data_IF_980522768870
#
_entry.id   IF_980522768870
#
_cell.length_a   1.000
_cell.length_b   1.000
_cell.length_c   1.000
_cell.angle_alpha   90.00
_cell.angle_beta   90.00
_cell.angle_gamma   90.00
#
_symmetry.space_group_name_H-M   'P 1'
#
loop_
_entity.id
_entity.type
_entity.pdbx_description
1 polymer ?
#
# COMPACT_ATOMS: atom_id res chain seq x y z
N UNK A 1 2.92 18.36 -8.52
CA UNK A 1 3.67 17.26 -8.74
C UNK A 1 4.63 18.02 -10.48
N UNK A 2 6.00 17.87 -9.94
CA UNK A 2 7.06 18.04 -11.23
C UNK A 2 6.71 16.67 -12.14
N UNK A 3 7.28 16.91 -13.00
CA UNK A 3 7.72 15.65 -13.90
C UNK A 3 8.64 14.74 -13.36
N UNK A 4 9.15 14.78 -12.64
CA UNK A 4 10.40 14.44 -11.78
C UNK A 4 9.81 13.43 -10.88
N UNK A 5 9.04 14.23 -10.08
CA UNK A 5 7.83 13.31 -9.64
C UNK A 5 7.16 12.35 -9.82
N UNK A 6 6.63 12.53 -11.00
CA UNK A 6 5.62 11.02 -11.63
C UNK A 6 6.67 10.51 -11.76
N UNK A 7 8.00 10.45 -12.46
CA UNK A 7 8.88 9.47 -13.00
C UNK A 7 9.70 8.87 -11.77
N UNK A 8 9.87 9.24 -10.42
CA UNK A 8 10.11 8.30 -9.11
C UNK A 8 9.00 7.36 -9.01
N UNK A 9 7.84 8.10 -8.79
CA UNK A 9 6.51 7.20 -8.66
C UNK A 9 6.33 6.04 -9.51
N UNK A 10 6.95 6.33 -10.57
CA UNK A 10 6.71 4.99 -11.50
C UNK A 10 7.77 4.12 -11.52
N UNK A 11 8.79 4.78 -11.36
CA UNK A 11 9.97 3.64 -11.22
C UNK A 11 9.94 3.22 -9.73
N UNK A 12 9.47 3.87 -8.63
CA UNK A 12 8.79 3.19 -7.23
C UNK A 12 7.73 1.83 -7.18
N UNK A 13 6.82 2.19 -8.50
CA UNK A 13 5.93 0.88 -8.78
C UNK A 13 6.54 -0.24 -9.64
N UNK A 14 7.98 -0.06 -10.54
CA UNK A 14 8.46 -0.68 -11.25
C UNK A 14 9.37 -1.70 -10.10
N UNK A 15 10.26 -1.16 -8.89
CA UNK A 15 10.58 -1.29 -8.46
C UNK A 15 9.49 -2.65 -7.18
N UNK A 16 8.38 -1.82 -7.14
CA UNK A 16 7.60 -2.91 -6.23
C UNK A 16 7.30 -3.94 -7.02
N UNK A 17 6.48 -4.05 -8.21
CA UNK A 17 6.22 -4.92 -8.89
C UNK A 17 7.32 -6.34 -8.87
N UNK A 18 8.90 -5.92 -9.07
CA UNK A 18 9.85 -6.66 -9.03
C UNK A 18 10.20 -7.47 -7.93
N UNK A 19 9.86 -6.78 -6.59
CA UNK A 19 9.77 -7.31 -5.55
C UNK A 19 8.78 -8.14 -5.28
N UNK A 20 7.89 -7.97 -5.87
CA UNK A 20 6.19 -8.85 -5.47
C UNK A 20 6.86 -9.84 -6.33
N UNK A 21 7.39 -10.00 -7.41
CA UNK A 21 7.46 -10.99 -8.33
C UNK A 21 8.54 -12.38 -7.36
N UNK A 22 9.47 -11.51 -6.34
CA UNK A 22 10.66 -12.20 -5.96
C UNK A 22 9.90 -12.63 -4.01
N UNK A 23 9.08 -11.80 -3.57
CA UNK A 23 8.77 -12.01 -2.31
C UNK A 23 7.58 -12.34 -2.29
N UNK A 24 7.11 -12.87 -0.90
CA UNK A 24 5.34 -12.51 -0.90
C UNK A 24 4.90 -11.19 -0.47
N UNK A 25 3.85 -10.83 -0.39
CA UNK A 25 2.95 -9.60 -0.17
C UNK A 25 2.76 -9.42 1.26
N UNK A 26 3.21 -10.32 2.03
CA UNK A 26 2.87 -9.92 3.38
C UNK A 26 4.87 -9.84 3.85
N UNK A 27 5.52 -10.34 3.61
CA UNK A 27 7.09 -9.42 3.67
C UNK A 27 7.10 -8.35 2.41
N UNK A 28 7.06 -8.18 1.37
CA UNK A 28 7.07 -6.81 0.55
C UNK A 28 6.64 -5.81 1.45
N UNK A 29 5.30 -5.82 1.59
CA UNK A 29 4.54 -4.75 1.97
C UNK A 29 4.98 -4.01 3.15
N UNK A 30 5.54 -4.90 4.46
CA UNK A 30 5.78 -4.70 5.63
C UNK A 30 7.21 -4.04 5.19
N UNK A 31 8.05 -4.28 4.07
CA UNK A 31 9.33 -3.38 3.84
C UNK A 31 9.21 -2.43 3.02
N UNK A 32 8.21 -1.91 2.86
CA UNK A 32 8.11 -0.91 1.90
C UNK A 32 7.75 0.00 2.72
N UNK A 33 6.88 -0.26 3.46
CA UNK A 33 6.38 0.31 4.88
C UNK A 33 7.62 1.00 5.53
N UNK A 34 9.24 0.28 5.88
CA UNK A 34 10.31 1.10 6.49
C UNK A 34 10.72 2.22 5.45
N UNK A 35 9.93 2.39 4.08
CA UNK A 35 10.84 3.62 3.96
C UNK A 35 10.43 4.47 3.87
N UNK A 36 9.91 4.93 4.96
CA UNK A 36 9.86 5.84 6.37
C UNK A 36 11.62 6.21 6.82
N UNK A 37 12.07 5.27 7.01
CA UNK A 37 13.19 5.47 7.79
C UNK A 37 14.46 6.11 6.77
N UNK A 38 13.99 5.62 5.18
CA UNK A 38 15.24 5.92 4.71
C UNK A 38 14.49 7.50 4.31
N UNK A 39 13.50 7.67 4.26
CA UNK A 39 12.67 9.05 4.12
C UNK A 39 13.92 10.19 5.17
N UNK A 40 13.97 9.94 6.22
CA UNK A 40 14.44 10.95 7.25
C UNK A 40 16.11 11.77 6.69
N UNK A 41 16.83 10.80 5.90
CA UNK A 41 17.99 11.35 5.68
C UNK A 41 17.68 12.03 4.20
N UNK A 42 16.94 11.68 3.58
CA UNK A 42 16.23 12.33 2.37
C UNK A 42 15.74 13.93 3.04
N UNK A 43 15.13 13.53 3.66
CA UNK A 43 14.25 15.18 4.36
C UNK A 43 15.00 16.27 4.90
N UNK A 44 16.21 15.47 5.34
CA UNK A 44 17.42 16.38 6.27
C UNK A 44 18.29 16.85 5.01
N UNK A 45 18.64 15.99 3.61
CA UNK A 45 19.68 16.42 2.93
C UNK A 45 19.00 17.12 1.61
N UNK A 46 17.92 17.25 1.37
CA UNK A 46 17.23 17.46 0.26
C UNK A 46 16.37 18.61 0.76
N UNK A 47 15.47 18.04 1.43
CA UNK A 47 14.31 19.32 2.11
C UNK A 47 15.42 20.58 2.97
N UNK A 48 16.41 20.37 3.38
CA UNK A 48 17.17 20.34 4.67
C UNK A 48 16.07 20.92 5.98
N UNK A 49 15.18 19.45 6.15
CA UNK A 49 14.24 19.81 7.39
C UNK A 49 15.07 19.18 8.74
N UNK A 50 15.17 19.88 9.79
CA UNK A 50 15.74 19.13 10.96
C UNK A 50 15.07 17.64 11.49
N UNK A 51 15.52 17.19 11.29
CA UNK A 51 15.43 15.61 12.13
C UNK A 51 15.27 15.49 13.36
N UNK A 52 14.31 15.40 14.34
CA UNK A 52 13.73 15.43 15.52
C UNK A 52 14.27 13.89 16.35
N UNK A 53 14.58 13.95 17.72
CA UNK A 53 14.77 12.97 18.38
C UNK A 53 13.15 11.93 17.82
N UNK A 54 12.42 12.69 18.07
CA UNK A 54 10.74 11.69 17.92
C UNK A 54 10.72 11.37 16.53
N UNK A 55 11.52 11.65 15.55
CA UNK A 55 11.70 11.32 14.34
C UNK A 55 12.08 9.99 14.39
N UNK A 56 13.72 10.35 14.61
CA UNK A 56 14.33 9.25 15.19
C UNK A 56 13.64 7.82 15.98
N UNK A 57 13.37 8.03 16.77
CA UNK A 57 12.54 7.11 17.64
C UNK A 57 11.38 6.49 16.70
N UNK A 58 10.28 7.48 16.54
CA UNK A 58 9.57 6.81 15.17
C UNK A 58 9.78 5.72 14.48
N UNK A 59 11.10 6.10 13.65
CA UNK A 59 12.10 5.33 12.42
C UNK A 59 13.09 4.15 13.27
N UNK A 60 12.90 4.50 14.15
CA UNK A 60 13.73 2.81 15.23
C UNK A 60 12.33 1.83 15.68
N UNK A 61 11.05 2.47 15.95
CA UNK A 61 9.72 1.86 16.38
C UNK A 61 9.02 1.20 14.80
N UNK A 62 9.57 1.95 13.93
CA UNK A 62 8.54 1.07 12.82
C UNK A 62 10.06 -0.30 12.46
N UNK A 63 11.35 -0.23 12.25
CA UNK A 63 12.23 -1.09 12.01
C UNK A 63 12.22 -2.19 13.00
N UNK A 64 12.13 -1.62 14.44
CA UNK A 64 11.96 -3.04 15.53
C UNK A 64 10.38 -3.98 14.89
N UNK A 65 9.69 -2.75 14.93
CA UNK A 65 8.16 -3.42 14.71
C UNK A 65 8.47 -4.37 13.65
N UNK A 66 8.88 -3.96 12.44
CA UNK A 66 9.05 -4.77 11.25
C UNK A 66 9.97 -6.07 11.25
N UNK A 67 11.43 -5.91 12.20
CA UNK A 67 11.74 -7.11 12.76
C UNK A 67 11.46 -8.04 13.19
N UNK A 68 10.38 -7.42 14.53
CA UNK A 68 9.75 -8.36 15.06
C UNK A 68 8.88 -9.22 14.15
N UNK A 69 8.27 -8.63 13.17
CA UNK A 69 6.58 -8.75 12.47
C UNK A 69 7.67 -9.98 11.74
N UNK A 70 8.93 -9.98 10.33
CA UNK A 70 9.21 -10.76 9.79
C UNK A 70 10.10 -12.10 10.93
N UNK A 71 9.98 -11.83 11.86
CA UNK A 71 10.91 -12.94 13.21
C UNK A 71 9.87 -13.91 13.00
N UNK A 72 8.81 -13.14 13.70
CA UNK A 72 7.45 -13.63 14.07
C UNK A 72 6.50 -14.50 13.58
N UNK A 73 6.48 -13.48 12.28
CA UNK A 73 5.34 -14.31 10.84
C UNK A 73 6.18 -15.74 10.45
N UNK A 74 7.46 -15.57 10.20
CA UNK A 74 7.69 -16.46 9.07
C UNK A 74 7.53 -16.77 7.78
N UNK A 75 7.00 -15.89 6.98
CA UNK A 75 5.59 -15.87 5.89
C UNK A 75 6.20 -17.44 5.12
N UNK A 76 5.45 -18.33 4.36
CA UNK A 76 5.78 -19.25 4.07
C UNK A 76 4.60 -18.94 2.35
N UNK A 77 5.27 -19.53 1.38
CA UNK A 77 4.38 -19.19 0.11
C UNK A 77 3.12 -19.57 0.26
N UNK A 78 2.38 -18.73 -0.35
CA UNK A 78 0.70 -18.94 -0.33
C UNK A 78 0.33 -19.40 -1.96
N UNK A 79 -0.87 -19.51 -1.75
CA UNK A 79 -1.05 -19.50 -3.29
C UNK A 79 -1.11 -18.87 -4.47
N UNK A 80 -0.81 -18.94 -5.66
CA UNK A 80 -0.39 -18.44 -7.19
C UNK A 80 -1.55 -17.79 -7.02
N UNK A 81 -2.77 -17.84 -6.94
CA UNK A 81 -3.98 -17.43 -7.09
C UNK A 81 -5.21 -17.17 -6.48
N UNK A 82 -5.39 -16.47 -5.92
CA UNK A 82 -6.46 -16.01 -5.13
C UNK A 82 -7.65 -16.50 -6.04
N UNK A 83 -9.04 -17.08 -5.22
CA UNK A 83 -10.09 -17.41 -5.45
C UNK A 83 -10.81 -16.19 -6.18
N UNK A 84 -11.24 -16.33 -7.26
CA UNK A 84 -12.50 -15.08 -8.12
C UNK A 84 -13.16 -14.40 -6.79
N UNK A 85 -13.96 -15.21 -6.31
CA UNK A 85 -14.96 -15.32 -5.11
C UNK A 85 -14.28 -14.23 -3.88
N UNK A 86 -12.61 -14.94 -3.79
CA UNK A 86 -11.46 -14.03 -2.37
C UNK A 86 -11.66 -12.39 -3.32
N UNK A 87 -11.52 -12.37 -4.39
CA UNK A 87 -11.03 -11.12 -4.88
C UNK A 87 -12.83 -10.30 -4.63
N UNK A 88 -13.92 -11.08 -5.43
CA UNK A 88 -15.31 -10.20 -5.29
C UNK A 88 -15.43 -9.56 -3.85
N UNK A 89 -15.28 -10.57 -2.58
CA UNK A 89 -15.37 -10.60 -1.44
C UNK A 89 -14.78 -9.33 -1.01
N UNK A 90 -13.38 -9.60 -1.39
CA UNK A 90 -12.33 -8.44 -0.16
C UNK A 90 -12.76 -7.01 -1.42
N UNK A 91 -12.85 -7.22 -2.47
CA UNK A 91 -13.28 -6.00 -3.14
C UNK A 91 -14.50 -4.69 -2.77
N UNK A 92 -15.71 -6.02 -2.81
CA UNK A 92 -16.77 -5.53 -2.21
C UNK A 92 -16.41 -4.52 -0.75
N UNK A 93 -16.01 -5.36 0.21
CA UNK A 93 -15.72 -4.73 1.72
C UNK A 93 -14.82 -3.41 1.50
N UNK A 94 -13.50 -3.62 0.52
CA UNK A 94 -12.87 -2.56 0.19
C UNK A 94 -13.68 -1.45 0.32
N UNK A 95 -14.16 -1.56 -1.13
CA UNK A 95 -15.37 -0.24 -1.16
C UNK A 95 -16.28 0.13 -0.73
N UNK A 96 -16.64 -1.04 0.04
CA UNK A 96 -17.89 -0.09 0.82
C UNK A 96 -17.30 0.42 2.18
N UNK A 97 -16.76 -0.24 2.39
CA UNK A 97 -15.76 0.71 3.11
C UNK A 97 -15.00 2.17 2.98
N UNK A 98 -14.45 2.06 1.56
CA UNK A 98 -14.13 3.61 1.22
C UNK A 98 -15.16 4.41 1.20
N UNK A 99 -16.59 4.11 0.56
CA UNK A 99 -17.41 4.31 0.48
C UNK A 99 -18.03 5.04 1.57
N UNK A 100 -18.33 4.71 2.58
CA UNK A 100 -18.35 5.28 4.25
C UNK A 100 -17.36 6.28 4.45
N UNK A 101 -15.92 5.86 4.18
CA UNK A 101 -14.85 6.55 4.79
C UNK A 101 -15.33 8.08 3.68
N UNK A 102 -15.58 8.13 2.50
CA UNK A 102 -15.34 9.17 1.69
C UNK A 102 -16.68 10.17 2.11
N UNK A 103 -17.35 9.44 2.26
CA UNK A 103 -19.47 10.05 2.70
C UNK A 103 -18.97 10.79 4.13
N UNK A 104 -18.67 10.24 4.86
CA UNK A 104 -18.25 10.56 6.42
C UNK A 104 -17.31 11.89 6.31
N UNK A 105 -15.95 11.85 5.43
CA UNK A 105 -14.95 13.06 4.90
C UNK A 105 -15.86 14.53 4.25
N UNK A 106 -16.85 14.21 4.08
CA UNK A 106 -18.06 15.31 3.79
C UNK A 106 -18.35 16.23 4.81
N UNK A 107 -18.08 17.41 4.63
CA UNK A 107 -17.94 18.80 5.33
C UNK A 107 -17.63 18.65 6.54
N UNK A 108 -16.33 17.90 6.91
CA UNK A 108 -15.59 18.02 8.04
C UNK A 108 -14.46 19.15 7.78
N UNK A 109 -14.21 19.12 8.53
CA UNK A 109 -12.75 20.40 8.78
C UNK A 109 -11.30 19.52 8.33
N UNK A 110 -10.24 19.89 7.83
CA UNK A 110 -9.52 19.60 7.26
C UNK A 110 -8.54 18.17 7.86
N UNK A 111 -8.14 18.66 8.91
CA UNK A 111 -7.49 17.09 9.65
C UNK A 111 -8.31 15.80 9.59
N UNK A 112 -9.14 15.82 10.19
CA UNK A 112 -10.23 14.94 9.94
C UNK A 112 -10.80 14.13 8.00
N UNK A 113 -11.06 15.14 7.89
CA UNK A 113 -11.16 14.87 6.29
C UNK A 113 -9.61 14.11 5.64
N UNK A 114 -8.80 15.09 5.76
CA UNK A 114 -7.40 14.40 5.39
C UNK A 114 -7.61 12.99 5.88
N UNK A 115 -7.40 13.04 7.24
CA UNK A 115 -7.27 11.38 7.46
C UNK A 115 -8.25 10.49 6.93
N UNK A 116 -9.12 10.54 6.54
CA UNK A 116 -10.33 9.61 6.05
C UNK A 116 -9.91 9.87 4.44
N UNK A 117 -9.87 10.47 3.55
CA UNK A 117 -9.40 10.45 2.74
C UNK A 117 -8.03 9.29 2.68
N UNK A 118 -7.15 10.11 3.11
CA UNK A 118 -5.81 9.43 3.51
C UNK A 118 -5.95 7.78 3.65
N UNK A 119 -7.06 7.04 4.61
CA UNK A 119 -7.29 5.96 4.87
C UNK A 119 -8.07 4.99 3.90
N UNK A 120 -8.74 5.76 2.95
CA UNK A 120 -9.65 5.32 1.76
C UNK A 120 -8.48 5.01 1.48
N UNK A 121 -7.46 5.78 0.70
CA UNK A 121 -6.43 5.89 -0.35
C UNK A 121 -5.70 4.82 -0.21
N UNK A 122 -4.88 4.45 1.43
CA UNK A 122 -4.44 3.63 1.99
C UNK A 122 -4.97 2.15 1.80
N UNK A 123 -5.79 1.99 1.74
CA UNK A 123 -6.81 1.17 1.89
C UNK A 123 -6.96 0.28 0.41
N UNK A 124 -6.95 1.29 -0.71
CA UNK A 124 -7.03 1.21 -2.43
C UNK A 124 -5.80 0.82 -2.45
N UNK A 125 -4.64 1.49 -2.39
CA UNK A 125 -3.29 0.78 -2.64
C UNK A 125 -2.98 -0.57 -1.78
N UNK A 126 -2.81 -0.55 -0.89
CA UNK A 126 -3.10 -1.97 -0.26
C UNK A 126 -3.54 -3.44 -0.93
N UNK A 127 -4.99 -2.81 -1.63
CA UNK A 127 -5.55 -3.55 -2.43
C UNK A 127 -5.39 -3.48 -3.68
N UNK A 128 -4.66 -2.62 -4.66
CA UNK A 128 -4.12 -2.19 -5.56
C UNK A 128 -2.22 -3.47 -5.54
N UNK A 129 -1.76 -3.10 -4.69
CA UNK A 129 -0.68 -3.91 -4.17
C UNK A 129 -1.07 -5.73 -4.61
N UNK A 130 -1.82 -6.24 -3.63
CA UNK A 130 -2.69 -7.48 -3.99
C UNK A 130 -2.89 -7.98 -5.78
N UNK A 131 -3.48 -7.02 -6.19
CA UNK A 131 -3.73 -6.98 -7.69
C UNK A 131 -2.26 -6.63 -8.72
N UNK A 132 -1.31 -6.03 -8.45
CA UNK A 132 -0.15 -6.02 -8.67
C UNK A 132 0.81 -7.41 -8.67
N UNK A 133 0.67 -8.09 -7.55
CA UNK A 133 1.37 -9.90 -7.42
C UNK A 133 0.63 -10.22 -8.64
N UNK A 134 -0.82 -10.45 -8.58
CA UNK A 134 -1.51 -11.28 -9.67
C UNK A 134 -1.16 -10.74 -11.13
N UNK A 135 -1.22 -9.39 -11.35
CA UNK A 135 -0.86 -8.98 -12.61
C UNK A 135 0.77 -9.61 -13.13
N UNK A 136 1.64 -9.32 -11.82
CA UNK A 136 3.23 -9.96 -12.37
C UNK A 136 3.20 -11.38 -12.49
N UNK A 137 2.30 -11.95 -11.99
CA UNK A 137 2.20 -13.53 -12.41
C UNK A 137 1.33 -13.90 -13.57
N UNK A 138 0.45 -13.25 -14.07
CA UNK A 138 0.23 -13.12 -15.75
C UNK A 138 1.06 -12.62 -16.84
N UNK A 139 1.64 -12.01 -16.57
CA UNK A 139 2.77 -10.86 -17.00
C UNK A 139 3.43 -12.07 -17.55
N UNK A 140 4.22 -13.11 -16.41
CA UNK A 140 5.12 -14.60 -16.31
C UNK A 140 5.05 -15.46 -17.02
N UNK A 141 3.54 -15.58 -17.61
CA UNK A 141 2.50 -16.59 -18.35
C UNK A 141 2.56 -15.88 -20.05
N UNK A 142 2.71 -15.00 -20.00
CA UNK A 142 3.00 -14.28 -21.49
C UNK A 142 1.91 -12.53 -21.51
N UNK A 143 2.11 -12.15 -22.78
CA UNK A 143 1.30 -10.75 -22.58
C UNK A 143 -0.16 -11.17 -23.26
N UNK A 144 -0.23 -12.40 -23.87
CA UNK A 144 -2.37 -12.37 -23.97
C UNK A 144 -2.85 -12.94 -22.76
N UNK A 145 -1.94 -13.55 -22.19
CA UNK A 145 -2.70 -13.99 -20.79
C UNK A 145 -2.41 -12.40 -19.94
N UNK A 146 -1.98 -11.60 -19.85
CA UNK A 146 -1.90 -10.45 -18.75
C UNK A 146 -2.98 -9.45 -19.84
N UNK A 147 -3.37 -9.20 -20.90
CA UNK A 147 -4.17 -8.25 -21.45
C UNK A 147 -5.57 -9.12 -21.35
N UNK A 148 -5.67 -10.43 -21.26
CA UNK A 148 -6.88 -10.66 -21.10
C UNK A 148 -7.24 -11.19 -19.56
N UNK A 149 -6.12 -10.80 -19.01
CA UNK A 149 -6.53 -10.80 -17.41
C UNK A 149 -7.51 -9.91 -16.99
N UNK A 150 -8.46 -10.23 -16.22
CA UNK A 150 -9.24 -8.91 -15.20
C UNK A 150 -8.98 -8.28 -14.59
N UNK A 151 -7.36 -8.53 -13.66
CA UNK A 151 -7.12 -8.24 -12.94
C UNK A 151 -5.87 -7.01 -13.18
N UNK A 152 -5.53 -7.01 -14.70
CA UNK A 152 -4.70 -5.90 -15.05
C UNK A 152 -5.69 -4.66 -15.27
N UNK A 153 -7.45 -4.73 -15.75
CA UNK A 153 -8.29 -3.32 -15.96
C UNK A 153 -8.63 -3.06 -13.96
N UNK A 154 -8.51 -4.49 -13.35
CA UNK A 154 -9.01 -4.10 -11.83
C UNK A 154 -7.90 -2.90 -11.19
N UNK A 155 -6.46 -3.51 -11.35
CA UNK A 155 -5.79 -2.61 -10.95
C UNK A 155 -5.26 -1.53 -11.76
N UNK A 156 -5.68 -1.01 -12.60
CA UNK A 156 -5.35 0.65 -13.25
C UNK A 156 -7.18 1.05 -12.51
N UNK A 157 -8.01 0.34 -12.20
CA UNK A 157 -9.00 1.33 -11.92
C UNK A 157 -9.10 1.53 -10.40
N UNK A 158 -8.38 0.70 -9.80
CA UNK A 158 -8.13 1.29 -8.23
C UNK A 158 -7.02 2.03 -8.03
N UNK A 159 -6.18 1.74 -8.99
CA UNK A 159 -5.15 2.82 -8.94
C UNK A 159 -5.64 4.28 -8.70
N UNK A 160 -6.34 4.04 -10.22
CA UNK A 160 -6.42 5.52 -10.29
C UNK A 160 -7.67 6.11 -9.02
N UNK A 161 -8.18 4.97 -8.78
CA UNK A 161 -9.08 5.73 -7.68
C UNK A 161 -8.15 6.09 -6.52
N UNK A 162 -7.68 5.46 -5.79
CA UNK A 162 -6.47 5.52 -5.13
C UNK A 162 -5.68 6.57 -5.23
N UNK A 163 -5.32 6.93 -6.43
CA UNK A 163 -4.43 7.84 -6.46
C UNK A 163 -5.07 9.25 -6.49
N UNK A 164 -6.25 9.39 -7.23
CA UNK A 164 -7.75 10.41 -6.93
C UNK A 164 -7.58 10.96 -5.64
N UNK A 165 -7.90 10.00 -4.63
CA UNK A 165 -8.51 9.75 -3.43
C UNK A 165 -7.03 10.39 -2.34
N UNK A 166 -5.63 9.79 -3.05
CA UNK A 166 -4.80 10.21 -2.09
C UNK A 166 -4.33 12.02 -2.52
N UNK A 167 -4.30 12.06 -3.17
CA UNK A 167 -4.31 13.54 -4.06
C UNK A 167 -5.64 14.72 -3.49
N UNK A 168 -6.84 14.24 -3.18
CA UNK A 168 -8.18 14.89 -2.42
C UNK A 168 -7.40 15.30 -1.10
N UNK A 169 -7.00 13.79 -0.31
CA UNK A 169 -6.51 13.60 0.84
C UNK A 169 -5.47 15.07 1.33
N UNK A 170 -4.36 15.05 0.52
CA UNK A 170 -3.29 15.74 0.27
C UNK A 170 -3.81 17.44 0.18
N UNK A 171 -4.78 18.02 -0.73
CA UNK A 171 -5.38 19.13 -0.78
C UNK A 171 -5.75 19.82 -0.24
N UNK A 172 -6.09 19.11 1.31
CA UNK A 172 -6.93 19.85 2.09
C UNK A 172 -5.45 20.12 3.18
N UNK A 173 -4.97 20.56 2.80
CA UNK A 173 -3.70 21.09 3.47
C UNK A 173 -3.20 20.48 4.87
N UNK A 174 -4.10 19.58 5.52
CA UNK A 174 -3.48 18.55 6.67
C UNK A 174 -2.71 17.40 6.34
N UNK A 175 -1.79 17.92 5.18
CA UNK A 175 -0.38 16.47 5.22
C UNK A 175 -0.24 15.46 5.90
N UNK A 176 0.29 15.64 7.38
CA UNK A 176 0.22 15.15 8.16
C UNK A 176 -0.62 13.51 8.53
N UNK A 177 -1.65 14.42 8.23
CA UNK A 177 -3.07 13.22 8.90
C UNK A 177 -3.70 12.37 7.63
N UNK A 178 -3.16 13.41 6.22
CA UNK A 178 -3.38 12.33 5.08
C UNK A 178 -2.40 10.98 4.81
N UNK A 179 -1.18 11.51 5.14
CA UNK A 179 0.09 10.96 5.07
C UNK A 179 0.49 9.89 5.96
N UNK A 180 0.15 10.19 7.24
CA UNK A 180 -0.06 8.57 7.93
C UNK A 180 -0.90 8.08 8.21
N UNK A 181 -2.10 8.19 7.68
CA UNK A 181 -2.95 7.33 7.77
C UNK A 181 -3.33 6.56 6.39
N UNK A 182 -2.90 6.66 5.42
CA UNK A 182 -2.56 6.11 4.11
C UNK A 182 -1.24 4.87 4.37
N UNK A 183 -0.29 5.79 4.43
CA UNK A 183 1.40 4.66 5.15
C UNK A 183 0.79 3.86 5.96
N UNK A 184 -0.61 4.15 7.01
CA UNK A 184 -0.40 2.83 7.91
C UNK A 184 -1.08 1.59 7.38
N UNK A 185 -2.45 2.21 6.65
CA UNK A 185 -3.64 1.06 6.23
C UNK A 185 -2.81 0.34 4.71
N UNK A 186 -2.02 1.06 3.97
CA UNK A 186 -1.68 0.28 2.72
C UNK A 186 -0.81 -0.83 3.52
N UNK A 187 0.10 -0.99 4.32
CA UNK A 187 0.46 -2.25 4.43
C UNK A 187 -0.13 -2.93 5.41
N UNK A 188 -1.06 -2.37 6.42
CA UNK A 188 -1.96 -3.53 7.07
C UNK A 188 -2.95 -4.04 6.08
N UNK A 189 -4.14 -3.64 4.91
CA UNK A 189 -4.61 -4.37 3.98
C UNK A 189 -3.94 -5.51 2.90
N UNK A 190 -2.78 -4.70 2.84
CA UNK A 190 -1.96 -5.65 1.70
C UNK A 190 -1.68 -7.36 2.75
N UNK A 191 -0.89 -7.20 3.91
CA UNK A 191 -0.99 -8.42 4.58
C UNK A 191 -2.07 -9.45 5.16
N UNK A 192 -2.82 -8.38 5.60
CA UNK A 192 -4.83 -8.99 5.38
C UNK A 192 -4.80 -10.28 4.29
N UNK A 193 -4.69 -9.06 2.61
CA UNK A 193 -4.65 -10.10 1.71
C UNK A 193 -4.09 -10.98 1.46
N UNK A 194 -3.23 -10.78 2.32
CA UNK A 194 -1.95 -12.04 2.01
C UNK A 194 -2.19 -13.35 2.89
N UNK A 195 -3.02 -12.90 3.85
CA UNK A 195 -2.53 -13.80 4.63
C UNK A 195 -4.44 -14.43 4.35
N UNK A 196 -5.42 -13.85 3.78
CA UNK A 196 -6.89 -14.31 3.61
C UNK A 196 -7.19 -14.68 3.00
N UNK A 197 -6.45 -13.93 1.47
CA UNK A 197 -6.74 -14.43 -0.05
C UNK A 197 -6.07 -15.28 -0.82
N UNK A 198 -4.35 -15.18 -0.18
CA UNK A 198 -3.63 -15.59 -0.83
C UNK A 198 -3.06 -16.53 -0.25
N UNK A 199 -3.48 -16.85 1.27
CA UNK A 199 -3.52 -18.02 2.07
C UNK A 199 -1.59 -18.26 2.74
N UNK A 200 -1.16 -17.19 2.67
CA UNK A 200 -0.04 -16.87 2.98
C UNK A 200 -0.15 -17.55 4.32
N UNK A 201 0.97 -18.06 4.91
CA UNK A 201 0.72 -19.00 6.46
C UNK A 201 1.56 -17.99 7.42
N UNK A 202 1.37 -17.58 7.99
CA UNK A 202 2.31 -16.89 9.01
C UNK A 202 2.34 -18.20 10.13
N UNK A 203 3.54 -19.10 10.34
CA UNK A 203 3.81 -19.88 10.95
C UNK A 203 3.64 -19.58 12.41
N UNK A 204 2.83 -20.36 13.58
CA UNK A 204 3.16 -20.43 14.63
C UNK A 204 4.07 -21.06 15.50
N UNK A 205 5.19 -21.07 15.77
CA UNK A 205 6.15 -21.54 16.46
C UNK A 205 5.67 -21.67 17.34
#
# INVERSE_FOLDING_TARGET
VGMAGIAADGLGFICQAAALHFGQLAVVQPLLAASVVFALPFGRFIVHRRVTRKDILGAAAVTAGLVFFLVMANPEDGVDDASTMGWIVSGAIAGAVCAVLVVAARGRSASPRAALLGMSAGILFGFSAGLTLTVVDSLNEGIVELITDWHLYALIAVGWISMTLSQAALQTGALPAAVSTQMSLDPVVSVLLGVLIFQESIHDT
#
